data_IF_162282398816
#
_entry.id   IF_162282398816
#
_cell.length_a   1.000
_cell.length_b   1.000
_cell.length_c   1.000
_cell.angle_alpha   90.00
_cell.angle_beta   90.00
_cell.angle_gamma   90.00
#
_symmetry.space_group_name_H-M   'P 1'
#
loop_
_entity.id
_entity.type
_entity.pdbx_description
1 polymer ?
#
# COMPACT_ATOMS: atom_id res chain seq x y z
N UNK A 1 10.76 27.27 17.42
CA UNK A 1 9.38 26.60 17.82
C UNK A 1 8.81 26.39 18.81
N UNK A 2 8.10 26.26 20.05
CA UNK A 2 7.43 26.73 20.54
C UNK A 2 6.96 25.37 21.47
N UNK A 3 7.67 24.84 22.91
CA UNK A 3 7.84 23.59 23.72
C UNK A 3 6.20 22.74 23.25
N UNK A 4 5.28 23.46 22.94
CA UNK A 4 3.74 22.80 23.02
C UNK A 4 3.87 21.90 21.36
N UNK A 5 4.45 22.07 20.56
CA UNK A 5 5.15 21.94 18.90
C UNK A 5 5.97 20.80 19.10
N UNK A 6 6.49 21.07 19.59
CA UNK A 6 7.54 20.06 20.10
C UNK A 6 7.42 18.60 21.19
N UNK A 7 6.91 18.64 22.19
CA UNK A 7 5.63 17.99 22.71
C UNK A 7 4.73 17.42 22.33
N UNK A 8 3.61 17.42 20.98
CA UNK A 8 2.60 17.45 20.14
C UNK A 8 3.79 16.53 19.12
N UNK A 9 5.07 16.71 18.66
CA UNK A 9 5.90 15.80 17.97
C UNK A 9 6.10 15.04 18.36
N UNK A 10 6.76 14.68 19.08
CA UNK A 10 7.08 13.36 20.28
C UNK A 10 5.89 12.71 20.34
N UNK A 11 4.81 12.70 20.84
CA UNK A 11 3.56 12.39 21.23
C UNK A 11 3.32 11.71 19.62
N UNK A 12 2.83 12.13 19.09
CA UNK A 12 2.46 11.76 17.14
C UNK A 12 3.92 10.79 16.84
N UNK A 13 5.01 11.37 16.87
CA UNK A 13 6.11 10.41 16.74
C UNK A 13 5.77 8.81 17.17
N UNK A 14 6.01 8.97 18.49
CA UNK A 14 5.52 7.39 19.46
C UNK A 14 4.17 6.86 18.93
N UNK A 15 3.12 7.81 19.06
CA UNK A 15 1.85 7.00 18.55
C UNK A 15 2.35 6.17 17.30
N UNK A 16 3.00 6.91 16.02
CA UNK A 16 2.77 6.21 15.19
C UNK A 16 4.00 5.06 14.67
N UNK A 17 4.89 5.04 15.93
CA UNK A 17 5.92 4.01 16.16
C UNK A 17 4.92 2.72 16.48
N UNK A 18 4.14 2.91 17.38
CA UNK A 18 3.31 2.50 18.28
C UNK A 18 2.66 1.57 17.00
N UNK A 19 1.42 2.33 16.62
CA UNK A 19 0.82 1.43 15.79
C UNK A 19 2.00 1.03 14.13
N UNK A 20 2.55 1.36 14.20
CA UNK A 20 3.66 0.51 13.13
C UNK A 20 3.96 -1.01 13.57
N UNK A 21 4.25 -0.84 15.08
CA UNK A 21 4.99 -2.04 15.82
C UNK A 21 3.85 -3.21 15.77
N UNK A 22 2.06 -2.67 15.99
CA UNK A 22 1.37 -3.40 15.75
C UNK A 22 1.07 -3.44 14.59
N UNK A 23 0.90 -3.11 13.41
CA UNK A 23 0.95 -3.68 12.45
C UNK A 23 1.51 -4.88 11.87
N UNK A 24 3.28 -4.42 11.79
CA UNK A 24 3.96 -5.43 11.58
C UNK A 24 3.96 -6.50 12.39
N UNK A 25 4.08 -6.71 13.33
CA UNK A 25 3.47 -8.07 14.59
C UNK A 25 2.16 -8.82 14.04
N UNK A 26 1.06 -7.92 13.73
CA UNK A 26 -0.15 -8.75 13.30
C UNK A 26 0.01 -9.39 11.79
N UNK A 27 0.82 -8.08 10.63
CA UNK A 27 1.21 -8.88 9.04
C UNK A 27 2.06 -9.85 9.66
N UNK A 28 2.78 -9.67 10.31
CA UNK A 28 4.41 -11.07 10.28
C UNK A 28 3.23 -12.19 10.89
N UNK A 29 2.22 -12.23 11.86
CA UNK A 29 2.17 -13.29 12.79
C UNK A 29 0.94 -14.05 11.44
N UNK A 30 -0.01 -13.35 10.95
CA UNK A 30 -0.96 -14.04 10.04
C UNK A 30 -0.21 -14.52 8.66
N UNK A 31 0.93 -13.89 8.45
CA UNK A 31 1.58 -14.65 7.59
C UNK A 31 1.62 -13.95 6.22
N UNK A 32 0.87 -12.29 6.33
CA UNK A 32 0.63 -11.99 5.35
C UNK A 32 2.14 -11.00 4.76
N UNK A 33 3.33 -11.07 5.78
CA UNK A 33 4.65 -10.59 5.13
C UNK A 33 5.15 -12.00 5.21
N UNK A 34 6.32 -11.98 4.39
CA UNK A 34 7.09 -13.06 3.61
C UNK A 34 7.90 -13.41 4.54
N UNK A 35 8.84 -14.08 4.96
CA UNK A 35 9.71 -14.54 6.13
C UNK A 35 11.29 -13.96 6.05
N UNK A 36 10.99 -12.95 5.08
CA UNK A 36 12.19 -11.46 5.22
C UNK A 36 12.06 -10.96 6.55
N UNK A 37 10.41 -10.73 6.36
CA UNK A 37 9.76 -9.62 7.10
C UNK A 37 10.11 -7.97 6.99
N UNK A 38 10.27 -8.04 4.99
CA UNK A 38 10.39 -6.53 4.95
C UNK A 38 9.37 -5.66 5.22
N UNK A 39 8.95 -4.85 6.02
CA UNK A 39 7.99 -4.13 5.87
C UNK A 39 8.78 -2.47 6.35
N UNK A 40 8.63 -1.56 5.60
CA UNK A 40 9.22 0.00 5.83
C UNK A 40 8.19 0.76 5.29
N UNK A 41 7.81 1.74 6.46
CA UNK A 41 7.13 2.85 6.08
C UNK A 41 7.68 4.43 5.83
N UNK A 42 7.48 5.10 5.28
CA UNK A 42 7.44 5.68 5.19
C UNK A 42 5.90 6.98 5.18
N UNK A 43 5.95 7.85 6.38
CA UNK A 43 4.67 8.33 6.62
C UNK A 43 5.11 10.25 6.67
N UNK A 44 4.23 10.96 5.74
CA UNK A 44 4.03 12.37 6.07
C UNK A 44 3.40 12.68 7.24
N UNK A 45 3.81 13.29 8.45
CA UNK A 45 3.45 13.79 9.60
C UNK A 45 2.48 15.01 9.46
N UNK A 46 1.04 15.20 9.56
CA UNK A 46 0.27 16.56 8.69
C UNK A 46 0.65 17.43 9.09
N UNK A 47 0.50 18.83 8.15
CA UNK A 47 0.97 20.16 8.39
C UNK A 47 2.54 20.03 8.28
N UNK A 48 3.02 19.45 8.21
CA UNK A 48 4.86 19.77 8.85
C UNK A 48 5.32 19.07 7.15
N UNK A 49 7.05 19.62 7.32
CA UNK A 49 7.71 19.22 6.30
C UNK A 49 8.38 17.80 6.35
N UNK A 50 8.03 17.28 7.51
CA UNK A 50 8.78 16.13 8.09
C UNK A 50 7.68 14.89 7.46
N UNK A 51 8.95 13.91 7.06
CA UNK A 51 8.35 12.50 7.06
C UNK A 51 9.58 11.56 7.82
N UNK A 52 8.74 10.59 8.64
CA UNK A 52 8.68 9.69 9.53
C UNK A 52 9.14 8.39 8.44
N UNK A 53 10.08 8.11 8.90
CA UNK A 53 10.32 6.78 8.15
C UNK A 53 10.65 5.94 9.65
N UNK A 54 9.94 4.85 9.17
CA UNK A 54 9.93 3.51 10.40
C UNK A 54 10.21 2.19 9.63
N UNK A 55 12.40 1.69 9.72
CA UNK A 55 12.68 0.58 9.28
C UNK A 55 12.37 -0.61 9.87
N UNK A 56 11.54 -1.69 9.72
CA UNK A 56 11.91 -3.39 10.59
C UNK A 56 13.01 -3.35 10.13
N UNK A 57 13.44 -4.49 11.18
CA UNK A 57 14.92 -5.51 10.52
C UNK A 57 14.39 -6.44 10.25
N UNK A 58 15.13 -7.58 9.38
CA UNK A 58 14.75 -8.80 8.96
C UNK A 58 14.32 -9.98 9.99
N UNK A 59 14.06 -10.63 8.70
CA UNK A 59 13.20 -11.87 10.28
C UNK A 59 14.14 -12.68 10.75
N UNK A 60 15.75 -12.66 10.48
CA UNK A 60 17.12 -13.60 11.01
C UNK A 60 17.47 -12.29 12.69
N UNK A 61 17.02 -11.01 12.63
CA UNK A 61 17.42 -9.78 13.26
C UNK A 61 17.39 -10.35 14.51
N UNK A 62 18.53 -10.36 15.53
CA UNK A 62 18.35 -10.68 17.31
C UNK A 62 17.60 -9.39 17.95
N UNK A 63 17.81 -8.51 17.57
CA UNK A 63 17.01 -7.07 17.99
C UNK A 63 16.13 -7.08 16.71
N UNK A 64 14.41 -6.98 17.00
CA UNK A 64 13.41 -6.58 16.71
C UNK A 64 13.10 -5.50 16.26
N UNK A 65 13.42 -4.46 17.28
CA UNK A 65 13.32 -3.20 17.47
C UNK A 65 13.21 -2.06 15.92
N UNK A 66 12.23 -1.28 15.50
CA UNK A 66 12.54 -0.51 14.26
C UNK A 66 13.29 0.49 14.47
N UNK A 67 14.00 0.99 13.72
CA UNK A 67 14.67 2.17 13.03
C UNK A 67 13.89 2.85 12.93
N UNK A 68 14.00 4.54 13.93
CA UNK A 68 13.08 5.67 13.23
C UNK A 68 13.77 6.81 13.04
N UNK A 69 13.36 7.55 12.40
CA UNK A 69 14.23 8.18 11.54
C UNK A 69 13.10 9.38 10.98
N UNK A 70 13.53 11.26 10.93
CA UNK A 70 13.16 12.23 10.11
C UNK A 70 13.70 12.70 8.92
N UNK A 71 13.16 13.03 8.00
CA UNK A 71 13.72 13.73 6.89
C UNK A 71 12.81 14.76 6.29
N UNK A 72 13.60 15.59 5.71
CA UNK A 72 12.41 16.77 4.57
C UNK A 72 11.50 16.26 3.51
N UNK A 73 9.91 16.42 3.75
CA UNK A 73 9.33 15.88 2.73
C UNK A 73 9.68 17.03 1.31
N UNK A 74 9.86 17.92 1.29
CA UNK A 74 10.41 18.75 0.12
C UNK A 74 11.81 18.46 -0.54
N UNK A 75 12.25 17.92 0.37
CA UNK A 75 14.49 17.03 -0.22
C UNK A 75 13.72 15.92 -1.04
N UNK A 76 12.57 15.13 -0.51
CA UNK A 76 12.06 13.65 -1.11
C UNK A 76 11.38 14.15 -2.39
N UNK A 77 12.24 14.65 -3.40
CA UNK A 77 11.10 15.17 -4.88
C UNK A 77 10.70 13.08 -5.36
N UNK A 78 11.25 12.57 -5.25
CA UNK A 78 10.79 11.33 -5.98
C UNK A 78 9.79 10.58 -5.43
N UNK A 79 9.29 10.58 -3.90
CA UNK A 79 8.31 10.50 -2.97
C UNK A 79 6.92 10.05 -4.02
N UNK A 80 6.31 9.41 -4.07
CA UNK A 80 5.22 8.86 -4.59
C UNK A 80 3.87 9.93 -3.96
N UNK A 81 4.07 9.93 -2.58
CA UNK A 81 3.67 11.03 -1.89
C UNK A 81 3.14 12.52 -2.29
N UNK A 82 4.06 12.63 -3.76
CA UNK A 82 4.26 14.07 -4.25
C UNK A 82 3.03 14.18 -4.89
N UNK A 83 1.86 12.79 -5.87
CA UNK A 83 1.05 12.78 -6.52
C UNK A 83 0.27 12.89 -6.16
N UNK A 84 -0.88 14.06 -5.90
CA UNK A 84 -1.86 14.75 -4.88
C UNK A 84 -3.27 13.67 -5.62
N UNK A 85 -2.90 13.14 -6.41
CA UNK A 85 -4.19 11.85 -7.43
C UNK A 85 -4.33 10.78 -6.64
N UNK A 86 -3.31 10.27 -5.51
CA UNK A 86 -3.44 9.69 -4.66
C UNK A 86 -4.25 9.45 -3.46
N UNK A 87 -3.91 10.93 -3.21
CA UNK A 87 -4.44 11.18 -1.77
C UNK A 87 -4.05 10.47 -0.13
N UNK A 88 -2.67 10.19 -0.45
CA UNK A 88 -1.95 9.55 0.06
C UNK A 88 -0.59 10.18 1.28
N UNK A 89 -0.90 10.03 1.95
CA UNK A 89 0.20 10.42 3.34
C UNK A 89 1.15 9.17 3.84
N UNK A 90 1.09 7.99 3.71
CA UNK A 90 1.79 6.64 4.36
C UNK A 90 2.47 5.90 2.97
N UNK A 91 3.07 5.58 2.81
CA UNK A 91 4.11 4.78 1.90
C UNK A 91 4.64 3.10 2.97
N UNK A 92 4.09 1.90 2.84
CA UNK A 92 4.93 1.35 3.04
C UNK A 92 5.48 0.28 1.97
N UNK A 93 6.47 0.03 2.13
CA UNK A 93 7.22 -1.00 0.92
C UNK A 93 7.27 -2.56 1.42
N UNK A 94 6.35 -3.45 1.42
CA UNK A 94 5.79 -4.93 2.09
C UNK A 94 6.46 -5.67 1.15
N UNK A 95 7.28 -7.22 1.42
CA UNK A 95 7.52 -7.76 0.91
C UNK A 95 6.42 -9.09 1.28
N UNK A 96 4.97 -9.29 0.62
CA UNK A 96 4.28 -10.09 1.34
C UNK A 96 4.13 -11.89 0.50
N UNK A 97 3.38 -12.68 1.04
CA UNK A 97 3.42 -14.25 0.48
C UNK A 97 3.33 -14.25 -1.09
N UNK A 98 1.94 -13.89 -1.57
CA UNK A 98 1.13 -14.19 -2.52
C UNK A 98 1.13 -13.30 -3.78
N UNK A 99 0.61 -12.29 -3.30
CA UNK A 99 0.82 -11.17 -4.17
C UNK A 99 2.66 -10.94 -4.65
N UNK A 100 3.57 -11.27 -4.20
CA UNK A 100 5.15 -11.18 -4.53
C UNK A 100 5.07 -11.81 -5.62
N UNK A 101 4.37 -13.13 -5.64
CA UNK A 101 4.05 -14.03 -6.86
C UNK A 101 3.41 -13.75 -8.38
N UNK A 102 3.02 -12.66 -8.38
CA UNK A 102 2.18 -11.81 -9.37
C UNK A 102 3.39 -11.08 -9.86
N UNK A 103 3.84 -10.40 -8.71
CA UNK A 103 5.41 -9.56 -9.27
C UNK A 103 6.37 -10.22 -9.56
N UNK A 104 6.87 -11.55 -9.41
CA UNK A 104 7.95 -12.84 -10.15
C UNK A 104 7.34 -12.80 -10.90
N UNK A 105 5.81 -12.77 -11.14
CA UNK A 105 5.26 -13.32 -12.83
C UNK A 105 5.02 -12.24 -13.59
N UNK A 106 5.75 -11.12 -13.23
CA UNK A 106 5.59 -9.95 -13.80
C UNK A 106 4.34 -9.49 -14.60
N UNK A 107 3.39 -9.58 -14.01
CA UNK A 107 2.14 -9.41 -13.94
C UNK A 107 1.21 -7.99 -13.12
N UNK A 108 0.69 -7.40 -13.73
CA UNK A 108 -0.80 -6.58 -12.99
C UNK A 108 -1.12 -7.75 -12.43
N UNK A 109 -1.66 -7.49 -10.74
CA UNK A 109 -2.74 -8.20 -10.27
C UNK A 109 -3.79 -7.51 -10.17
N UNK A 110 -5.13 -8.28 -10.71
CA UNK A 110 -6.42 -8.34 -10.73
C UNK A 110 -7.18 -8.64 -9.23
N UNK A 111 -7.91 -7.48 -8.90
CA UNK A 111 -8.35 -7.56 -7.89
C UNK A 111 -10.11 -8.22 -7.75
N UNK A 112 -10.26 -9.81 -7.70
CA UNK A 112 -11.21 -10.33 -7.83
C UNK A 112 -11.92 -10.95 -6.44
N UNK A 113 -10.68 -10.80 -5.03
CA UNK A 113 -11.56 -10.79 -3.97
C UNK A 113 -12.06 -9.74 -3.56
N UNK A 114 -14.35 -10.12 -3.43
CA UNK A 114 -14.95 -9.07 -3.06
C UNK A 114 -14.32 -8.33 -1.70
N UNK A 115 -13.87 -8.88 -1.00
CA UNK A 115 -13.43 -8.24 0.26
C UNK A 115 -12.16 -7.17 0.17
N UNK A 116 -11.39 -7.28 -0.52
CA UNK A 116 -10.28 -6.64 -1.14
C UNK A 116 -10.89 -5.17 -1.89
N UNK A 117 -11.31 -5.67 -2.99
CA UNK A 117 -11.89 -4.94 -4.15
C UNK A 117 -12.79 -3.97 -3.51
N UNK A 118 -14.18 -3.99 -2.74
CA UNK A 118 -15.13 -2.94 -1.88
C UNK A 118 -14.25 -1.81 -1.02
N UNK A 119 -13.05 -1.98 -1.18
CA UNK A 119 -12.30 -1.06 -0.54
C UNK A 119 -11.86 -0.17 -1.33
N UNK A 120 -11.94 -0.61 -2.62
CA UNK A 120 -10.89 0.35 -3.57
C UNK A 120 -11.36 0.64 -5.18
N UNK A 121 -11.22 1.98 -5.49
CA UNK A 121 -11.67 2.14 -6.72
C UNK A 121 -11.00 1.26 -7.85
N UNK A 122 -9.85 1.05 -7.73
CA UNK A 122 -8.69 0.57 -8.58
C UNK A 122 -9.05 -1.07 -8.94
N UNK A 123 -9.00 -1.24 -9.81
CA UNK A 123 -9.43 -2.96 -10.45
C UNK A 123 -8.36 -3.65 -10.28
N UNK A 124 -7.09 -3.08 -10.52
CA UNK A 124 -5.67 -3.88 -10.52
C UNK A 124 -4.46 -3.43 -9.90
N UNK A 125 -3.69 -3.81 -9.73
CA UNK A 125 -2.61 -3.34 -8.84
C UNK A 125 -1.53 -3.80 -10.60
N UNK A 126 -0.47 -2.21 -10.58
CA UNK A 126 0.26 -2.35 -11.62
C UNK A 126 1.54 -2.95 -11.27
N UNK A 127 2.06 -3.98 -12.58
CA UNK A 127 3.67 -4.30 -12.21
C UNK A 127 4.71 -3.48 -13.04
N UNK A 128 5.43 -3.26 -12.55
CA UNK A 128 6.39 -2.43 -13.37
C UNK A 128 8.18 -3.08 -12.78
N UNK A 129 8.84 -3.01 -14.36
CA UNK A 129 9.72 -4.16 -14.21
C UNK A 129 11.23 -2.95 -14.40
N UNK A 130 11.35 -1.80 -14.68
CA UNK A 130 12.48 -0.64 -14.76
C UNK A 130 12.92 -0.32 -13.45
N UNK A 131 13.42 -0.88 -12.98
CA UNK A 131 14.31 -0.14 -11.81
C UNK A 131 15.15 1.02 -11.60
N UNK A 132 15.27 1.70 -12.97
CA UNK A 132 16.27 3.10 -12.94
C UNK A 132 14.73 4.15 -13.02
N UNK A 133 13.82 3.71 -12.90
CA UNK A 133 12.70 4.76 -12.38
C UNK A 133 12.41 4.95 -11.23
N UNK A 134 11.47 6.06 -10.92
CA UNK A 134 10.83 6.17 -9.90
C UNK A 134 9.49 5.55 -9.79
N UNK A 135 9.68 5.49 -8.19
CA UNK A 135 7.88 4.80 -8.47
C UNK A 135 6.68 5.45 -8.89
N UNK A 136 7.79 7.63 -8.80
CA UNK A 136 6.60 8.54 -8.65
C UNK A 136 6.08 8.42 -10.34
N UNK A 137 7.53 8.57 -11.06
CA UNK A 137 7.63 8.46 -12.86
C UNK A 137 6.87 7.81 -13.26
N UNK A 138 6.37 6.48 -12.49
CA UNK A 138 5.70 5.21 -13.00
C UNK A 138 3.93 5.18 -12.82
N UNK A 139 4.06 5.91 -11.81
CA UNK A 139 2.42 5.90 -11.67
C UNK A 139 2.27 7.46 -12.09
N UNK A 140 2.49 8.55 -12.63
CA UNK A 140 2.30 9.64 -12.89
C UNK A 140 1.76 9.44 -14.78
N UNK A 141 2.77 8.69 -14.90
CA UNK A 141 2.58 8.19 -16.52
C UNK A 141 1.62 7.08 -16.69
N UNK A 142 1.26 6.55 -15.64
CA UNK A 142 0.07 5.41 -15.51
C UNK A 142 -1.12 6.00 -15.44
N UNK A 143 -1.42 7.36 -14.74
CA UNK A 143 -2.32 7.65 -14.19
C UNK A 143 -2.69 9.00 -15.74
N UNK A 144 -1.58 9.44 -16.19
CA UNK A 144 -1.71 10.30 -17.17
C UNK A 144 -2.26 9.54 -18.75
N UNK A 145 -1.83 7.96 -18.92
CA UNK A 145 -2.23 7.56 -19.93
C UNK A 145 -3.98 6.36 -19.55
N UNK A 146 -3.93 6.21 -18.53
CA UNK A 146 -5.16 5.09 -17.60
C UNK A 146 -5.83 5.68 -17.07
N UNK A 147 -6.26 7.11 -17.01
CA UNK A 147 -7.26 7.72 -15.89
C UNK A 147 -8.48 7.22 -15.66
N UNK A 148 -9.05 6.15 -16.76
CA UNK A 148 -10.03 5.31 -16.23
C UNK A 148 -10.06 4.15 -15.44
N UNK A 149 -9.12 4.02 -15.14
CA UNK A 149 -8.32 2.79 -14.32
C UNK A 149 -8.65 3.20 -13.02
N UNK A 150 -8.71 4.15 -12.80
CA UNK A 150 -8.78 4.59 -10.70
C UNK A 150 -7.49 4.60 -10.26
N UNK A 151 -7.51 5.80 -9.27
CA UNK A 151 -5.55 5.28 -8.96
C UNK A 151 -5.44 4.03 -7.88
N UNK A 152 -4.26 3.56 -8.50
CA UNK A 152 -3.68 2.10 -7.97
C UNK A 152 -3.65 2.31 -6.26
N UNK A 153 -3.86 1.56 -5.79
CA UNK A 153 -3.42 1.34 -3.99
C UNK A 153 -1.65 0.88 -3.52
N UNK A 154 -1.24 0.51 -5.23
CA UNK A 154 0.21 -0.18 -5.03
C UNK A 154 1.14 0.20 -6.12
N UNK A 155 2.22 -0.49 -6.12
CA UNK A 155 2.62 -0.42 -7.64
C UNK A 155 3.52 -2.57 -7.31
N UNK A 156 3.47 -3.27 -7.81
CA UNK A 156 4.41 -4.11 -8.00
C UNK A 156 5.85 -4.05 -8.22
N UNK A 157 7.07 -3.99 -8.23
CA UNK A 157 8.55 -4.13 -7.84
C UNK A 157 8.75 -5.25 -8.78
N UNK A 158 8.77 -5.55 -10.31
CA UNK A 158 9.13 -6.92 -10.27
C UNK A 158 10.47 -7.42 -10.00
N UNK A 159 10.02 -8.77 -9.41
CA UNK A 159 11.37 -9.74 -8.79
C UNK A 159 11.99 -9.46 -6.82
N UNK A 160 10.40 -8.11 -6.75
CA UNK A 160 10.67 -7.87 -5.17
C UNK A 160 9.13 -8.10 -4.51
N UNK A 161 9.30 -6.54 -3.80
CA UNK A 161 7.88 -6.70 -2.81
C UNK A 161 6.81 -5.73 -3.91
N UNK A 162 6.37 -4.76 -2.98
CA UNK A 162 5.18 -3.59 -3.73
C UNK A 162 5.11 -2.81 -2.43
N UNK A 163 4.83 -1.68 -3.23
CA UNK A 163 4.85 -0.48 -2.82
C UNK A 163 3.54 -0.12 -2.25
N UNK A 164 3.05 -0.08 -1.31
CA UNK A 164 1.45 0.32 -1.11
C UNK A 164 1.47 1.79 -0.19
N UNK A 165 0.33 2.60 -0.70
CA UNK A 165 0.40 3.99 -0.11
C UNK A 165 -1.06 3.92 0.22
N UNK A 166 -1.16 4.69 1.14
CA UNK A 166 -2.84 5.27 1.97
C UNK A 166 -2.84 6.66 2.86
N UNK A 167 -3.95 6.61 3.53
CA UNK A 167 -4.39 7.06 4.75
C UNK A 167 -3.61 6.64 5.81
N UNK A 168 -2.55 7.16 6.74
CA UNK A 168 -2.43 6.69 7.86
C UNK A 168 -1.55 5.12 7.53
N UNK A 169 -1.10 4.71 9.13
CA UNK A 169 -0.20 2.78 9.13
C UNK A 169 -0.88 2.04 9.36
N UNK A 170 -2.25 2.67 9.72
CA UNK A 170 -2.88 1.15 10.31
C UNK A 170 -3.62 0.89 9.30
N UNK A 171 -4.74 1.56 8.19
CA UNK A 171 -5.23 1.63 7.22
C UNK A 171 -4.54 1.27 5.89
N UNK A 172 -3.14 1.94 5.74
CA UNK A 172 -2.34 1.40 4.56
C UNK A 172 -2.17 0.00 5.10
N UNK A 173 -2.28 -0.34 6.34
CA UNK A 173 -1.64 -1.74 6.68
C UNK A 173 -2.50 -2.79 6.89
N UNK A 174 -4.12 -2.16 7.04
CA UNK A 174 -5.20 -2.93 6.16
C UNK A 174 -5.33 -3.42 5.43
N UNK A 175 -5.55 -2.27 4.40
CA UNK A 175 -5.24 -2.76 2.78
C UNK A 175 -4.17 -3.64 2.42
N UNK A 176 -2.96 -3.42 2.90
CA UNK A 176 -1.78 -4.72 2.73
C UNK A 176 -1.86 -5.92 2.81
N UNK A 177 -3.03 -6.00 4.27
CA UNK A 177 -3.66 -7.64 4.45
C UNK A 177 -5.00 -7.64 3.72
N UNK A 178 -5.65 -7.28 2.90
CA UNK A 178 -7.11 -7.80 2.34
C UNK A 178 -6.26 -8.00 0.92
N UNK A 179 -5.39 -7.15 0.53
CA UNK A 179 -4.62 -7.25 -1.20
C UNK A 179 -3.82 -8.76 -1.00
N UNK A 180 -3.50 -9.26 0.29
CA UNK A 180 -2.49 -9.96 0.31
C UNK A 180 -3.47 -11.52 0.29
N UNK A 181 -4.61 -10.91 1.16
CA UNK A 181 -5.54 -12.07 1.18
C UNK A 181 -6.34 -12.54 -0.40
N UNK A 182 -6.56 -11.35 -0.74
CA UNK A 182 -6.92 -11.45 -2.37
C UNK A 182 -6.01 -12.53 -3.65
N UNK A 183 -4.52 -11.83 -3.18
CA UNK A 183 -3.87 -12.31 -3.75
C UNK A 183 -3.88 -13.99 -3.67
N UNK A 184 -3.40 -14.76 -2.70
CA UNK A 184 -3.98 -15.87 -1.65
C UNK A 184 -4.62 -16.35 -2.45
N UNK A 185 -6.10 -16.19 -2.22
CA UNK A 185 -7.58 -17.23 -2.43
C UNK A 185 -7.22 -17.15 -4.33
N UNK A 186 -6.97 -15.86 -4.95
CA UNK A 186 -6.91 -15.86 -6.65
C UNK A 186 -5.84 -17.26 -7.44
N UNK A 187 -4.71 -17.14 -6.08
CA UNK A 187 -3.57 -18.05 -6.52
C UNK A 187 -3.56 -19.56 -6.51
N UNK A 188 -4.66 -19.60 -5.00
CA UNK A 188 -5.59 -21.17 -5.17
C UNK A 188 -6.22 -21.15 -5.95
N UNK A 189 -7.12 -20.03 -6.49
CA UNK A 189 -8.91 -20.45 -7.55
C UNK A 189 -7.85 -20.66 -8.59
N UNK A 190 -6.66 -20.24 -8.88
CA UNK A 190 -5.64 -21.07 -10.50
C UNK A 190 -5.86 -22.04 -10.44
N UNK A 191 -5.68 -22.88 -9.30
CA UNK A 191 -5.30 -23.82 -9.51
C UNK A 191 -6.72 -24.89 -9.89
N UNK A 192 -7.90 -24.54 -9.41
CA UNK A 192 -9.10 -24.96 -9.31
C UNK A 192 -9.92 -25.04 -10.33
N UNK A 193 -9.69 -23.72 -11.34
CA UNK A 193 -10.57 -23.22 -12.47
C UNK A 193 -10.77 -21.60 -12.46
N UNK A 194 -9.32 -21.15 -12.07
CA UNK A 194 -9.64 -19.28 -11.79
C UNK A 194 -10.63 -18.69 -11.06
N UNK A 195 -9.80 -17.39 -10.48
CA UNK A 195 -10.81 -16.46 -10.06
C UNK A 195 -11.93 -15.86 -11.09
N UNK A 196 -12.98 -15.92 -11.11
CA UNK A 196 -14.30 -15.29 -11.73
C UNK A 196 -14.51 -13.91 -11.40
N UNK A 197 -15.01 -13.41 -12.50
CA UNK A 197 -15.41 -11.83 -12.60
C UNK A 197 -16.29 -11.74 -11.59
N UNK A 198 -16.93 -10.30 -11.04
CA UNK A 198 -17.99 -10.19 -10.46
C UNK A 198 -18.93 -10.05 -11.27
N UNK A 199 -20.42 -10.71 -11.18
CA UNK A 199 -21.12 -10.42 -11.90
C UNK A 199 -22.04 -8.65 -11.69
N UNK A 200 -22.39 -8.21 -12.84
CA UNK A 200 -22.41 -6.51 -12.93
C UNK A 200 -23.83 -6.75 -11.79
N UNK A 201 -23.48 -5.24 -11.63
CA UNK A 201 -24.45 -4.84 -10.03
C UNK A 201 -23.39 -5.21 -8.49
N UNK A 202 -22.63 -5.91 -8.37
CA UNK A 202 -22.31 -6.92 -7.04
C UNK A 202 -20.74 -5.86 -6.88
N UNK A 203 -20.50 -5.27 -7.76
CA UNK A 203 -19.47 -4.32 -6.82
C UNK A 203 -20.13 -3.01 -6.42
N UNK A 204 -20.83 -2.87 -7.42
CA UNK A 204 -21.81 -1.27 -6.77
C UNK A 204 -22.46 -1.56 -5.81
N UNK A 205 -22.83 -2.79 -5.40
CA UNK A 205 -23.89 -3.01 -4.26
C UNK A 205 -22.74 -2.66 -3.19
N UNK A 206 -21.69 -3.17 -3.19
CA UNK A 206 -20.20 -2.82 -2.18
C UNK A 206 -20.22 -1.57 -1.80
N UNK A 207 -20.05 -0.95 -3.00
CA UNK A 207 -19.19 0.42 -2.60
C UNK A 207 -20.57 1.67 -2.55
N UNK A 208 -21.63 1.02 -2.40
CA UNK A 208 -23.13 1.28 -1.41
C UNK A 208 -23.20 1.40 -0.22
N UNK A 209 -22.13 0.78 0.41
CA UNK A 209 -22.01 0.51 1.90
C UNK A 209 -20.71 1.00 1.98
N UNK A 210 -19.81 1.01 1.08
CA UNK A 210 -18.24 1.97 1.57
C UNK A 210 -18.40 3.36 1.47
N UNK A 211 -19.18 4.06 0.49
CA UNK A 211 -19.18 5.33 0.37
C UNK A 211 -18.25 5.37 -0.72
N UNK A 212 -18.31 4.60 -1.69
CA UNK A 212 -17.39 4.72 -2.93
C UNK A 212 -18.04 4.49 -3.73
N UNK A 213 -19.46 4.31 -4.32
CA UNK A 213 -20.12 4.58 -5.26
C UNK A 213 -20.27 5.78 -6.42
N UNK A 214 -20.06 7.04 -5.64
CA UNK A 214 -20.49 7.90 -6.52
C UNK A 214 -18.76 8.39 -6.86
N UNK A 215 -17.59 8.19 -6.15
CA UNK A 215 -16.46 8.18 -6.74
C UNK A 215 -16.73 7.62 -7.58
N UNK A 216 -16.67 6.39 -7.81
CA UNK A 216 -17.23 5.20 -8.81
C UNK A 216 -17.08 5.75 -10.27
N UNK A 217 -17.95 6.48 -10.43
CA UNK A 217 -18.98 6.99 -11.76
C UNK A 217 -17.78 8.10 -12.08
N UNK A 218 -16.67 8.62 -11.48
CA UNK A 218 -15.10 9.18 -12.44
C UNK A 218 -14.38 8.27 -12.72
N UNK A 219 -14.63 6.81 -13.15
CA UNK A 219 -13.78 5.57 -13.20
C UNK A 219 -14.84 5.06 -14.16
N UNK A 220 -15.76 5.00 -14.16
CA UNK A 220 -16.60 4.35 -15.58
C UNK A 220 -16.46 4.47 -17.11
N UNK A 221 -15.28 3.84 -17.58
CA UNK A 221 -14.94 3.49 -18.66
C UNK A 221 -15.67 2.13 -19.17
#
# INVERSE_FOLDING_TARGET
MSVTHEAELVAYIEQAKSDAIHAFQTLSRNGTLSASLTFHITHRIPETDHLLNIRFPGGLARDQSPKVSLSSFAENKNLVLHEARLDADTVIHAHTNFLSGWSLAHKPFPILYVAAARHLLAREIPNHLERTRSVLEVIRERLDNHPELAPPPALLESNGGANFWGKGIIKTSELILFIEEAARYQAIAEQIGGAQVYTPGALELQWKRTGLLEKSYAYAG
#
